data_IF_608440388212
#
_entry.id   IF_608440388212
#
_cell.length_a   1.000
_cell.length_b   1.000
_cell.length_c   1.000
_cell.angle_alpha   90.00
_cell.angle_beta   90.00
_cell.angle_gamma   90.00
#
_symmetry.space_group_name_H-M   'P 1'
#
loop_
_entity.id
_entity.type
_entity.pdbx_description
1 polymer ?
#
# COMPACT_ATOMS: atom_id res chain seq x y z
N UNK A 1 -3.81 -14.45 2.47
CA UNK A 1 -4.66 -13.38 2.47
C UNK A 1 -4.82 -13.37 3.77
N UNK A 2 -4.50 -12.07 4.25
CA UNK A 2 -4.59 -12.20 5.91
C UNK A 2 -5.93 -11.17 6.18
N UNK A 3 -6.51 -11.56 7.13
CA UNK A 3 -7.62 -10.26 7.72
C UNK A 3 -8.02 -9.76 7.72
N UNK A 4 -8.41 -8.58 7.36
CA UNK A 4 -7.94 -6.68 7.33
C UNK A 4 -8.30 -7.26 9.31
N UNK A 5 -7.63 -6.32 9.89
CA UNK A 5 -7.49 -6.46 11.22
C UNK A 5 -8.97 -5.26 12.06
N UNK A 6 -9.62 -5.88 12.47
CA UNK A 6 -10.86 -5.41 13.09
C UNK A 6 -10.64 -4.31 12.63
N UNK A 7 -11.64 -3.09 12.71
CA UNK A 7 -11.82 -1.71 13.03
C UNK A 7 -13.32 -1.57 13.69
N UNK A 8 -12.89 -0.82 14.87
CA UNK A 8 -14.29 -0.77 16.14
C UNK A 8 -15.93 -0.20 14.98
N UNK A 9 -15.58 0.64 14.05
CA UNK A 9 -16.40 0.79 12.93
C UNK A 9 -17.00 -0.39 11.96
N UNK A 10 -16.16 -1.10 11.11
CA UNK A 10 -16.69 -1.56 10.24
C UNK A 10 -16.43 -2.43 10.36
N UNK A 11 -16.80 -3.51 9.93
CA UNK A 11 -16.70 -5.24 9.65
C UNK A 11 -16.38 -5.44 8.40
N UNK A 12 -15.18 -5.68 7.86
CA UNK A 12 -14.95 -6.25 6.61
C UNK A 12 -14.98 -7.53 6.63
N UNK A 13 -15.83 -8.30 5.88
CA UNK A 13 -16.13 -9.65 5.77
C UNK A 13 -14.91 -10.21 4.41
N UNK A 14 -15.04 -11.46 3.86
CA UNK A 14 -13.80 -12.24 2.86
C UNK A 14 -14.98 -12.02 1.99
N UNK A 15 -16.68 -12.17 1.79
CA UNK A 15 -16.95 -11.80 0.88
C UNK A 15 -17.05 -10.47 0.29
N UNK A 16 -16.94 -9.33 1.47
CA UNK A 16 -16.89 -8.14 0.89
C UNK A 16 -15.37 -7.88 0.28
N UNK A 17 -14.07 -8.52 0.76
CA UNK A 17 -12.85 -8.19 -0.49
C UNK A 17 -13.18 -9.25 -1.85
N UNK A 18 -13.68 -10.54 -1.46
CA UNK A 18 -14.10 -11.20 -2.95
C UNK A 18 -14.80 -10.18 -3.80
N UNK A 19 -16.09 -9.76 -3.54
CA UNK A 19 -16.64 -8.19 -4.09
C UNK A 19 -16.18 -7.00 -4.87
N UNK A 20 -15.21 -7.18 -4.12
CA UNK A 20 -13.81 -5.76 -4.36
C UNK A 20 -13.18 -6.15 -5.16
N UNK A 21 -12.76 -7.26 -5.35
CA UNK A 21 -11.86 -8.56 -6.27
C UNK A 21 -12.28 -8.31 -7.64
N UNK A 22 -13.71 -8.77 -7.31
CA UNK A 22 -14.15 -8.91 -8.32
C UNK A 22 -14.94 -7.57 -9.01
N UNK A 23 -15.30 -6.33 -8.58
CA UNK A 23 -15.43 -5.01 -9.17
C UNK A 23 -14.25 -4.39 -9.84
N UNK A 24 -13.22 -5.24 -9.51
CA UNK A 24 -12.00 -4.61 -10.23
C UNK A 24 -11.13 -5.67 -11.72
N UNK A 25 -12.09 -6.89 -11.37
CA UNK A 25 -11.59 -8.26 -12.48
C UNK A 25 -10.46 -8.36 -11.85
N UNK A 26 -10.32 -8.59 -11.09
CA UNK A 26 -8.99 -9.02 -10.11
C UNK A 26 -9.36 -10.23 -9.11
N UNK A 27 -10.31 -11.43 -9.05
CA UNK A 27 -10.90 -12.30 -8.61
C UNK A 27 -9.91 -13.80 -8.56
N UNK A 28 -9.25 -13.40 -9.35
CA UNK A 28 -7.94 -14.63 -9.40
C UNK A 28 -6.83 -14.69 -8.22
N UNK A 29 -7.08 -15.60 -6.91
CA UNK A 29 -6.20 -15.04 -5.82
C UNK A 29 -5.08 -15.69 -6.45
N UNK A 30 -4.52 -16.78 -7.32
CA UNK A 30 -3.45 -17.36 -7.56
C UNK A 30 -2.80 -16.61 -8.56
N UNK A 31 -3.31 -15.87 -8.96
CA UNK A 31 -2.78 -14.46 -9.78
C UNK A 31 -2.37 -13.73 -9.27
N UNK A 32 -3.39 -13.04 -8.27
CA UNK A 32 -2.86 -12.17 -7.08
C UNK A 32 -1.40 -12.59 -6.64
N UNK A 33 -1.58 -13.39 -5.78
CA UNK A 33 -0.43 -14.05 -4.98
C UNK A 33 0.90 -14.13 -5.77
N UNK A 34 0.72 -14.16 -7.31
CA UNK A 34 2.13 -14.23 -7.42
C UNK A 34 2.04 -12.70 -8.53
N UNK A 35 1.46 -12.34 -8.64
CA UNK A 35 1.91 -10.63 -8.94
C UNK A 35 2.23 -9.80 -7.71
N UNK A 36 1.80 -10.20 -6.69
CA UNK A 36 2.15 -9.47 -5.54
C UNK A 36 3.82 -10.21 -5.02
N UNK A 37 4.02 -11.27 -5.12
CA UNK A 37 5.20 -11.94 -5.23
C UNK A 37 6.42 -11.18 -6.11
N UNK A 38 6.00 -11.17 -7.14
CA UNK A 38 6.20 -9.82 -8.11
C UNK A 38 6.91 -9.11 -8.19
N UNK A 39 6.23 -7.98 -7.34
CA UNK A 39 6.24 -6.46 -7.02
C UNK A 39 7.05 -6.74 -5.68
N UNK A 40 6.76 -7.69 -4.88
CA UNK A 40 7.49 -7.37 -3.15
C UNK A 40 9.00 -7.79 -3.82
N UNK A 41 9.32 -8.50 -4.49
CA UNK A 41 10.57 -8.94 -5.68
C UNK A 41 11.38 -8.07 -5.88
N UNK A 42 10.35 -7.30 -6.68
CA UNK A 42 10.97 -6.17 -7.62
C UNK A 42 11.17 -4.88 -6.91
N UNK A 43 10.41 -4.98 -5.63
CA UNK A 43 10.93 -3.92 -4.39
C UNK A 43 12.45 -3.68 -3.59
N UNK A 44 12.27 -5.38 -3.21
CA UNK A 44 13.65 -5.83 -3.08
C UNK A 44 15.02 -5.47 -3.89
N UNK A 45 14.72 -5.84 -5.18
CA UNK A 45 15.59 -5.50 -6.07
C UNK A 45 16.65 -4.06 -5.85
N UNK A 46 15.07 -2.80 -6.05
CA UNK A 46 15.03 -1.71 -6.21
C UNK A 46 15.91 -1.41 -5.24
N UNK A 47 17.61 -0.69 -5.31
CA UNK A 47 18.33 0.28 -4.11
C UNK A 47 17.69 1.43 -3.12
N UNK A 48 16.88 2.31 -4.39
CA UNK A 48 16.06 3.50 -3.41
C UNK A 48 14.75 3.04 -2.97
N UNK A 49 14.22 1.67 -2.85
CA UNK A 49 13.27 0.78 -2.30
C UNK A 49 13.10 0.27 -1.45
N UNK A 50 13.95 -0.41 -1.51
CA UNK A 50 14.50 -1.92 -0.63
C UNK A 50 13.98 -1.60 0.79
N UNK A 51 14.69 -0.47 1.70
CA UNK A 51 14.68 0.03 2.96
C UNK A 51 13.05 0.16 2.75
N UNK A 52 12.38 1.25 2.18
CA UNK A 52 10.99 1.16 2.27
C UNK A 52 10.23 0.56 2.28
N UNK A 53 10.10 -0.50 1.30
CA UNK A 53 9.45 -1.47 1.04
C UNK A 53 9.55 -2.87 2.08
N UNK A 54 10.27 -2.41 3.09
CA UNK A 54 10.35 -3.26 4.34
C UNK A 54 9.15 -2.88 5.21
N UNK A 55 8.36 -1.87 4.94
CA UNK A 55 7.60 -1.88 5.64
C UNK A 55 6.00 -1.68 4.87
N UNK A 56 5.99 -2.16 4.00
CA UNK A 56 5.36 -2.26 3.08
C UNK A 56 4.43 -3.66 3.66
N UNK A 57 3.80 -3.75 4.47
CA UNK A 57 3.18 -5.16 4.28
C UNK A 57 2.10 -6.00 3.35
N UNK A 58 2.08 -7.23 3.00
CA UNK A 58 1.17 -8.06 1.94
C UNK A 58 0.02 -7.28 1.54
N UNK A 59 -0.91 -6.81 3.06
CA UNK A 59 -2.13 -6.42 2.90
C UNK A 59 -2.19 -5.18 2.32
N UNK A 60 -1.01 -3.95 2.40
CA UNK A 60 -1.15 -2.47 1.76
C UNK A 60 -0.33 -2.55 0.44
N UNK A 61 0.54 -3.92 0.04
CA UNK A 61 0.70 -4.22 -1.58
C UNK A 61 -0.22 -4.47 -2.06
N UNK A 62 -1.01 -5.93 -1.30
CA UNK A 62 -2.75 -6.13 -2.52
C UNK A 62 -3.57 -4.81 -2.57
N UNK A 63 -3.99 -4.19 -1.54
CA UNK A 63 -4.88 -2.74 -1.62
C UNK A 63 -4.08 -1.70 -3.21
N UNK A 64 -2.41 -1.78 -2.96
CA UNK A 64 -2.15 -0.61 -3.90
C UNK A 64 -2.61 -1.73 -5.40
N UNK A 65 -2.30 -2.96 -5.68
CA UNK A 65 -2.56 -3.37 -6.53
C UNK A 65 -3.87 -3.50 -6.88
N UNK A 66 -4.83 -3.65 -6.08
CA UNK A 66 -6.39 -3.66 -6.17
C UNK A 66 -6.17 -2.28 -7.02
N UNK A 67 -6.17 -1.02 -6.58
CA UNK A 67 -6.26 0.41 -7.07
C UNK A 67 -5.89 0.48 -8.00
N UNK A 68 -4.55 0.12 -8.58
CA UNK A 68 -3.84 -0.34 -9.71
C UNK A 68 -4.43 -1.11 -10.87
N UNK A 69 -5.93 -1.72 -10.11
CA UNK A 69 -6.94 -2.91 -11.52
C UNK A 69 -6.20 -3.85 -11.74
N UNK A 70 -5.05 -4.65 -10.53
CA UNK A 70 -4.31 -5.45 -11.19
C UNK A 70 -3.32 -5.56 -12.24
N UNK A 71 -2.58 -4.43 -12.18
CA UNK A 71 -1.63 -3.70 -12.85
C UNK A 71 -0.18 -4.16 -12.39
N UNK A 72 0.32 -5.26 -12.75
CA UNK A 72 1.58 -4.93 -12.03
C UNK A 72 2.81 -4.08 -11.71
N UNK A 73 2.83 -2.91 -13.32
CA UNK A 73 3.54 -2.11 -13.79
C UNK A 73 2.78 -0.77 -12.86
N UNK A 74 1.64 -0.81 -13.29
CA UNK A 74 0.44 0.57 -12.30
C UNK A 74 0.47 0.24 -10.85
N UNK A 75 1.05 -0.67 -10.52
CA UNK A 75 1.45 -1.07 -9.20
C UNK A 75 2.72 -0.20 -8.48
N UNK A 76 4.01 -0.67 -9.27
CA UNK A 76 5.03 -0.24 -9.26
C UNK A 76 5.42 1.63 -9.25
N UNK A 77 4.17 1.88 -10.43
CA UNK A 77 4.30 3.34 -10.52
C UNK A 77 4.17 4.13 -9.47
N UNK A 78 2.47 3.30 -8.71
CA UNK A 78 1.81 3.81 -7.71
C UNK A 78 2.89 3.68 -6.37
N UNK A 79 3.54 2.69 -6.56
CA UNK A 79 4.32 2.59 -4.89
C UNK A 79 5.71 3.78 -5.02
N UNK A 80 6.32 3.96 -5.87
CA UNK A 80 7.47 4.93 -6.17
C UNK A 80 6.67 6.22 -5.89
N UNK A 81 5.99 6.59 -6.52
CA UNK A 81 4.93 7.78 -6.33
C UNK A 81 4.78 8.07 -5.20
N UNK A 82 4.48 7.34 -4.24
CA UNK A 82 3.36 7.28 -2.69
C UNK A 82 5.18 7.66 -2.24
N UNK A 83 5.98 6.55 -2.33
CA UNK A 83 7.00 6.50 -1.32
C UNK A 83 7.74 8.04 -1.47
N UNK A 84 8.30 7.91 -3.17
CA UNK A 84 8.80 9.58 -3.83
C UNK A 84 8.02 10.74 -2.62
N UNK A 85 7.27 10.71 -3.02
CA UNK A 85 5.84 12.30 -2.19
C UNK A 85 5.92 11.90 -0.72
N UNK A 86 6.22 11.07 -0.41
CA UNK A 86 6.42 10.62 0.86
C UNK A 86 7.60 11.35 1.61
N UNK A 87 8.51 11.08 0.65
CA UNK A 87 10.20 12.00 1.15
C UNK A 87 10.51 13.30 0.48
N UNK A 88 9.82 13.72 0.06
CA UNK A 88 9.73 15.29 -0.99
C UNK A 88 9.01 15.79 0.31
N UNK A 89 7.97 15.69 0.62
CA UNK A 89 7.16 16.06 1.85
C UNK A 89 7.24 15.26 3.37
N UNK A 90 8.46 15.78 4.14
CA UNK A 90 8.73 14.76 5.42
C UNK A 90 7.86 15.42 6.40
N UNK A 91 7.80 17.03 6.20
CA UNK A 91 6.95 17.83 7.75
C UNK A 91 5.67 17.29 7.60
N UNK A 92 5.12 16.28 6.69
CA UNK A 92 3.54 15.57 6.51
C UNK A 92 3.87 14.70 7.05
N UNK A 93 5.16 13.83 6.68
CA UNK A 93 4.97 12.24 6.86
C UNK A 93 5.19 11.58 7.86
N UNK A 94 6.72 12.01 8.60
CA UNK A 94 7.19 11.79 9.49
C UNK A 94 6.48 11.94 11.15
N UNK A 95 6.90 10.98 11.97
CA UNK A 95 5.99 11.04 13.00
C UNK A 95 6.42 11.89 14.04
N UNK A 96 5.54 13.25 13.41
CA UNK A 96 5.89 14.47 14.46
C UNK A 96 4.83 14.02 15.89
N UNK A 97 5.35 14.48 17.04
CA UNK A 97 4.33 14.89 17.86
C UNK A 97 3.49 16.04 17.34
N UNK A 98 2.09 16.02 18.13
CA UNK A 98 0.88 17.14 17.92
C UNK A 98 1.54 18.87 18.35
N UNK A 99 2.58 18.77 19.26
CA UNK A 99 3.13 19.73 19.42
C UNK A 99 4.11 20.55 18.45
N UNK A 100 5.41 19.11 17.82
CA UNK A 100 6.19 19.42 17.21
C UNK A 100 5.50 19.69 15.52
N UNK A 101 3.99 19.64 15.24
CA UNK A 101 3.15 20.22 14.08
C UNK A 101 2.89 21.58 14.59
N UNK A 102 2.30 21.95 16.01
CA UNK A 102 1.98 23.56 16.02
C UNK A 102 3.42 24.41 16.00
N UNK A 103 4.50 24.19 15.60
CA UNK A 103 5.42 25.09 15.52
C UNK A 103 5.63 25.38 13.86
N UNK A 104 5.15 24.72 13.35
CA UNK A 104 4.86 24.36 11.56
C UNK A 104 3.73 25.28 10.87
N UNK A 105 2.48 25.20 11.38
CA UNK A 105 1.43 25.77 11.10
C UNK A 105 1.64 27.14 11.43
N UNK A 106 2.50 27.68 11.83
CA UNK A 106 2.61 29.56 12.36
C UNK A 106 3.72 30.03 11.66
N UNK A 107 4.69 29.29 11.24
CA UNK A 107 5.67 29.80 10.46
C UNK A 107 5.37 30.54 8.76
#
# INVERSE_FOLDING_TARGET
MEVVPYHPLVTVTQEDMKKVRQSCDVDDVQRIRDSLDTIDEWLKKQPHLAEAGTYISRSILERVFILAKGSVEGTKSRLEKMLTSRGMMPELCLRRSIEEFHDQWDA
#
